data_IF_917646399537
#
_entry.id   IF_917646399537
#
_cell.length_a   1.000
_cell.length_b   1.000
_cell.length_c   1.000
_cell.angle_alpha   90.00
_cell.angle_beta   90.00
_cell.angle_gamma   90.00
#
_symmetry.space_group_name_H-M   'P 1'
#
loop_
_entity.id
_entity.type
_entity.pdbx_description
1 polymer ?
#
# COMPACT_ATOMS: atom_id res chain seq x y z
N UNK A 1 -5.50 3.30 22.45
CA UNK A 1 -7.34 3.94 22.16
C UNK A 1 -7.26 3.37 20.85
N UNK A 2 -7.24 1.81 20.63
CA UNK A 2 -7.68 1.42 19.28
C UNK A 2 -8.62 0.75 19.16
N UNK A 3 -10.05 1.82 19.93
CA UNK A 3 -11.43 1.49 19.42
C UNK A 3 -12.60 2.66 19.14
N UNK A 4 -12.14 2.52 17.55
CA UNK A 4 -13.19 3.83 16.98
C UNK A 4 -13.45 3.94 15.57
N UNK A 5 -13.11 3.00 15.05
CA UNK A 5 -13.02 2.57 13.21
C UNK A 5 -14.14 1.42 13.23
N UNK A 6 -14.86 0.89 13.92
CA UNK A 6 -15.73 -0.26 13.97
C UNK A 6 -17.06 0.37 13.78
N UNK A 7 -17.57 1.44 13.47
CA UNK A 7 -18.82 1.57 13.45
C UNK A 7 -19.71 2.79 12.42
N UNK A 8 -19.24 2.59 11.43
CA UNK A 8 -20.04 2.94 10.07
C UNK A 8 -19.78 2.44 8.73
N UNK A 9 -20.36 1.05 8.21
CA UNK A 9 -20.57 0.42 6.66
C UNK A 9 -20.79 1.51 6.21
N UNK A 10 -19.89 2.08 5.10
CA UNK A 10 -20.13 3.23 4.14
C UNK A 10 -19.37 2.62 3.24
N UNK A 11 -20.50 1.78 2.21
CA UNK A 11 -20.08 0.99 0.76
C UNK A 11 -19.64 2.35 0.18
N UNK A 12 -17.86 2.35 -0.10
CA UNK A 12 -17.39 3.02 -0.60
C UNK A 12 -17.47 2.11 -1.85
N UNK A 13 -18.09 2.99 -2.76
CA UNK A 13 -17.73 2.28 -4.15
C UNK A 13 -17.02 3.08 -5.37
N UNK A 14 -15.71 2.60 -5.50
CA UNK A 14 -14.70 3.17 -6.34
C UNK A 14 -15.19 3.20 -7.52
N UNK A 15 -15.95 3.73 -8.61
CA UNK A 15 -16.08 4.03 -9.65
C UNK A 15 -14.79 4.82 -10.33
N UNK A 16 -14.03 3.20 -11.15
CA UNK A 16 -12.83 3.86 -12.04
C UNK A 16 -13.96 4.26 -13.48
N UNK A 17 -14.10 6.00 -13.31
CA UNK A 17 -14.66 6.43 -14.20
C UNK A 17 -13.90 6.42 -15.12
N UNK A 18 -13.65 5.67 -16.29
CA UNK A 18 -13.08 6.47 -17.44
C UNK A 18 -13.78 7.39 -18.00
N UNK A 19 -12.92 8.77 -18.12
CA UNK A 19 -13.20 9.95 -18.85
C UNK A 19 -13.26 10.03 -20.63
N UNK A 20 -14.10 9.43 -20.99
CA UNK A 20 -14.46 10.51 -22.49
C UNK A 20 -15.11 11.55 -22.42
N UNK A 21 -14.18 12.40 -22.05
CA UNK A 21 -14.58 13.80 -22.56
C UNK A 21 -13.90 14.02 -23.71
N UNK A 22 -14.12 14.83 -24.78
CA UNK A 22 -14.01 15.60 -25.61
C UNK A 22 -13.57 16.97 -25.35
N UNK A 23 -12.56 17.36 -25.84
CA UNK A 23 -11.99 18.59 -25.73
C UNK A 23 -11.11 19.11 -24.63
N UNK A 24 -9.88 19.47 -25.17
CA UNK A 24 -8.87 20.31 -24.33
C UNK A 24 -7.63 19.97 -23.18
N UNK A 25 -6.77 19.48 -23.79
CA UNK A 25 -5.41 19.75 -23.50
C UNK A 25 -5.14 19.67 -22.32
N UNK A 26 -3.97 18.61 -21.48
CA UNK A 26 -3.29 18.35 -21.20
C UNK A 26 -2.68 17.39 -20.44
N UNK A 27 -1.90 16.71 -21.80
CA UNK A 27 -1.51 15.15 -21.29
C UNK A 27 -0.36 15.28 -20.04
N UNK A 28 -1.19 13.90 -19.42
CA UNK A 28 -0.17 13.22 -18.62
C UNK A 28 -0.11 12.27 -19.16
N UNK A 29 1.28 12.02 -19.39
CA UNK A 29 1.74 10.38 -19.57
C UNK A 29 1.53 9.32 -19.00
N UNK A 30 0.37 8.28 -19.36
CA UNK A 30 -0.15 7.13 -18.49
C UNK A 30 1.44 6.15 -18.94
N UNK A 31 2.14 5.73 -18.20
CA UNK A 31 3.19 5.07 -18.42
C UNK A 31 2.71 3.89 -19.18
N UNK A 32 3.10 3.61 -20.27
CA UNK A 32 3.43 2.17 -21.01
C UNK A 32 3.98 1.17 -20.15
N UNK A 33 4.24 0.02 -20.26
CA UNK A 33 5.02 -0.96 -19.97
C UNK A 33 6.54 -1.03 -20.58
N UNK A 34 7.27 -0.63 -20.13
CA UNK A 34 9.13 -0.49 -20.34
C UNK A 34 9.40 -2.37 -20.37
N UNK A 35 9.62 -2.83 -21.76
CA UNK A 35 9.82 -3.93 -22.03
C UNK A 35 11.02 -3.71 -21.52
N UNK A 36 11.51 -4.58 -20.31
CA UNK A 36 12.98 -4.96 -19.79
C UNK A 36 13.62 -5.90 -21.32
N UNK A 37 14.68 -5.49 -21.68
CA UNK A 37 15.44 -6.63 -22.57
C UNK A 37 16.55 -7.60 -22.14
N UNK A 38 16.31 -8.17 -22.66
CA UNK A 38 16.89 -9.77 -21.67
C UNK A 38 18.43 -9.80 -21.52
N UNK A 39 18.95 -8.89 -22.32
CA UNK A 39 20.04 -9.08 -22.58
C UNK A 39 21.44 -8.86 -20.92
N UNK A 40 21.08 -8.47 -20.39
CA UNK A 40 21.32 -7.80 -18.65
C UNK A 40 21.77 -8.71 -17.84
N UNK A 41 20.98 -10.22 -18.25
CA UNK A 41 21.40 -11.21 -17.17
C UNK A 41 22.43 -12.36 -17.81
N UNK A 42 23.60 -11.31 -17.27
CA UNK A 42 25.17 -12.58 -17.50
C UNK A 42 25.43 -12.52 -16.16
N UNK A 43 25.33 -13.58 -16.14
CA UNK A 43 24.55 -14.44 -14.18
C UNK A 43 24.30 -15.91 -13.85
N UNK A 44 24.44 -16.68 -14.95
CA UNK A 44 24.03 -17.85 -14.68
C UNK A 44 25.43 -18.85 -14.13
N UNK A 45 26.04 -18.89 -13.65
CA UNK A 45 27.47 -19.28 -13.39
C UNK A 45 27.67 -19.11 -11.15
N UNK A 46 26.70 -18.80 -10.28
CA UNK A 46 27.57 -19.07 -9.05
C UNK A 46 26.01 -19.16 -8.57
N UNK A 47 24.89 -19.84 -8.98
CA UNK A 47 23.82 -20.37 -8.31
C UNK A 47 24.17 -21.70 -8.14
N UNK A 48 25.00 -22.88 -8.80
CA UNK A 48 24.65 -23.84 -9.01
C UNK A 48 26.08 -24.62 -8.23
N UNK A 49 26.80 -23.66 -7.27
CA UNK A 49 27.44 -24.23 -6.46
C UNK A 49 26.95 -24.48 -4.97
N UNK A 50 26.29 -23.85 -4.67
CA UNK A 50 25.74 -23.67 -3.14
C UNK A 50 24.44 -24.83 -2.78
N UNK A 51 23.98 -26.07 -3.36
CA UNK A 51 22.99 -26.70 -3.36
C UNK A 51 23.68 -28.53 -3.24
N UNK A 52 24.95 -28.41 -2.54
CA UNK A 52 25.20 -29.47 -2.83
C UNK A 52 25.60 -30.24 -1.00
N UNK A 53 25.49 -30.05 -0.28
CA UNK A 53 25.44 -30.23 1.37
C UNK A 53 24.89 -29.50 2.37
N UNK A 54 23.62 -30.55 2.09
CA UNK A 54 22.63 -31.01 3.18
C UNK A 54 21.74 -31.72 3.08
N UNK A 55 21.76 -33.01 3.05
CA UNK A 55 20.78 -34.78 3.27
C UNK A 55 19.55 -33.95 3.83
N UNK A 56 18.69 -33.53 3.28
CA UNK A 56 17.24 -33.96 3.72
C UNK A 56 16.49 -34.80 2.70
N UNK A 57 16.43 -36.09 3.18
CA UNK A 57 15.68 -37.26 2.67
C UNK A 57 13.93 -36.93 2.62
N UNK A 58 13.43 -37.09 1.21
CA UNK A 58 12.26 -37.48 1.26
C UNK A 58 11.14 -36.61 0.15
N UNK A 59 11.88 -35.60 -0.71
CA UNK A 59 11.24 -35.10 -1.71
C UNK A 59 11.67 -35.37 -2.93
N UNK A 60 10.80 -36.96 -3.65
CA UNK A 60 10.93 -37.26 -4.67
C UNK A 60 10.22 -36.01 -5.42
N UNK A 61 11.20 -35.21 -5.87
CA UNK A 61 10.89 -34.52 -7.59
C UNK A 61 10.26 -34.89 -8.80
N UNK A 62 9.12 -34.82 -8.84
CA UNK A 62 8.23 -35.84 -9.63
C UNK A 62 8.81 -34.77 -11.10
N UNK A 63 9.18 -35.96 -12.10
CA UNK A 63 10.15 -35.31 -13.58
C UNK A 63 8.77 -34.66 -14.24
N UNK A 64 9.38 -33.82 -15.14
CA UNK A 64 8.13 -33.39 -15.97
C UNK A 64 7.17 -34.15 -16.86
N UNK A 65 7.96 -35.38 -16.85
CA UNK A 65 7.40 -36.38 -17.35
C UNK A 65 5.82 -37.03 -16.71
N UNK A 66 5.95 -36.71 -15.36
CA UNK A 66 5.12 -37.63 -14.31
C UNK A 66 4.27 -36.11 -14.08
N UNK A 67 4.62 -34.99 -14.18
CA UNK A 67 3.69 -33.68 -14.10
C UNK A 67 3.02 -33.79 -15.69
N UNK A 68 3.42 -34.07 -16.75
CA UNK A 68 2.88 -34.21 -17.94
C UNK A 68 1.98 -35.29 -18.28
N UNK A 69 1.91 -36.64 -17.52
CA UNK A 69 1.19 -37.56 -17.28
C UNK A 69 -0.07 -37.14 -16.56
N UNK A 70 -0.18 -36.70 -15.20
CA UNK A 70 -0.92 -35.90 -14.47
C UNK A 70 -1.69 -34.78 -15.03
N UNK A 71 -1.21 -33.97 -15.91
CA UNK A 71 -1.74 -32.75 -16.58
C UNK A 71 -2.65 -33.84 -17.88
N UNK A 72 -2.22 -34.72 -18.36
CA UNK A 72 -3.11 -35.37 -19.07
C UNK A 72 -4.43 -35.96 -19.01
N UNK A 73 -4.48 -36.55 -17.40
CA UNK A 73 -5.50 -37.01 -16.75
C UNK A 73 -6.67 -35.61 -16.24
N UNK A 74 -6.30 -34.86 -16.45
CA UNK A 74 -6.81 -33.34 -15.91
C UNK A 74 -7.66 -32.73 -17.18
N UNK A 75 -7.66 -32.87 -18.18
CA UNK A 75 -8.14 -32.69 -19.29
C UNK A 75 -9.55 -33.22 -19.65
N UNK A 76 -10.16 -33.84 -19.10
CA UNK A 76 -11.25 -34.30 -18.76
C UNK A 76 -12.25 -33.78 -17.72
N UNK A 77 -12.53 -32.04 -18.01
CA UNK A 77 -14.01 -31.03 -17.27
C UNK A 77 -14.68 -32.08 -18.05
N UNK A 78 -15.61 -32.89 -17.41
CA UNK A 78 -16.88 -33.31 -17.57
C UNK A 78 -18.06 -31.96 -17.74
N UNK A 79 -19.03 -31.64 -18.82
CA UNK A 79 -19.41 -30.83 -18.71
C UNK A 79 -20.41 -30.35 -17.44
N UNK A 80 -20.64 -31.64 -16.81
CA UNK A 80 -21.17 -31.55 -15.04
C UNK A 80 -20.42 -30.73 -14.37
N UNK A 81 -19.09 -30.61 -14.77
CA UNK A 81 -18.01 -30.04 -13.09
C UNK A 81 -17.93 -28.44 -13.68
N UNK A 82 -17.96 -28.11 -14.96
CA UNK A 82 -18.40 -26.88 -15.28
C UNK A 82 -19.72 -25.88 -15.53
N UNK A 83 -20.70 -26.82 -15.15
CA UNK A 83 -22.03 -26.27 -15.78
C UNK A 83 -22.33 -25.35 -14.36
N UNK A 84 -21.75 -24.65 -13.64
CA UNK A 84 -22.18 -23.36 -12.40
C UNK A 84 -21.89 -22.28 -12.56
N UNK A 85 -20.06 -22.70 -13.49
CA UNK A 85 -19.52 -21.30 -14.38
C UNK A 85 -20.48 -21.19 -15.89
N UNK A 86 -21.03 -21.84 -16.78
CA UNK A 86 -21.89 -21.77 -17.54
C UNK A 86 -22.98 -21.20 -17.25
N UNK A 87 -23.76 -21.82 -15.96
CA UNK A 87 -25.15 -21.30 -15.84
C UNK A 87 -24.86 -19.91 -15.42
N UNK A 88 -23.73 -19.52 -14.84
CA UNK A 88 -23.16 -17.83 -14.51
C UNK A 88 -22.79 -17.00 -15.57
N UNK A 89 -22.78 -17.48 -16.56
CA UNK A 89 -22.46 -16.90 -18.05
C UNK A 89 -24.08 -16.49 -18.72
N UNK A 90 -24.88 -17.78 -18.62
CA UNK A 90 -26.02 -17.73 -19.60
C UNK A 90 -26.57 -16.39 -18.84
N UNK A 91 -27.00 -16.33 -17.58
CA UNK A 91 -27.26 -15.38 -16.27
C UNK A 91 -26.89 -13.94 -17.38
N UNK A 92 -27.01 -13.65 -18.24
CA UNK A 92 -26.63 -12.16 -18.62
C UNK A 92 -26.81 -10.61 -17.95
N UNK A 93 -26.31 -11.13 -16.97
CA UNK A 93 -27.18 -9.65 -15.78
C UNK A 93 -25.86 -9.96 -14.99
N UNK A 94 -24.54 -10.81 -15.20
CA UNK A 94 -23.57 -10.44 -14.76
C UNK A 94 -22.73 -9.62 -15.02
N UNK A 95 -22.02 -8.91 -14.56
CA UNK A 95 -20.90 -7.73 -15.60
C UNK A 95 -19.94 -8.78 -14.84
N UNK A 96 -18.66 -9.21 -15.68
CA UNK A 96 -18.04 -10.42 -16.00
C UNK A 96 -18.67 -11.67 -14.80
N UNK A 97 -18.00 -12.46 -15.32
CA UNK A 97 -18.07 -14.27 -15.12
C UNK A 97 -16.59 -14.15 -15.37
N UNK A 98 -16.11 -14.86 -14.38
CA UNK A 98 -14.64 -15.75 -14.30
C UNK A 98 -14.72 -17.32 -13.53
N UNK A 99 -14.40 -17.92 -13.92
CA UNK A 99 -14.13 -19.42 -13.18
C UNK A 99 -12.62 -19.81 -13.03
N UNK A 100 -12.07 -20.23 -11.73
CA UNK A 100 -10.98 -21.15 -11.90
C UNK A 100 -11.06 -22.20 -10.93
N UNK A 101 -10.17 -23.54 -11.48
CA UNK A 101 -10.42 -24.55 -11.17
C UNK A 101 -9.46 -24.50 -10.84
N UNK A 102 -9.09 -24.94 -9.26
CA UNK A 102 -7.87 -24.66 -8.32
C UNK A 102 -7.37 -26.13 -8.17
N UNK A 103 -6.21 -26.99 -8.03
CA UNK A 103 -5.77 -28.18 -7.97
C UNK A 103 -4.90 -28.37 -6.99
N UNK A 104 -5.54 -28.81 -5.77
CA UNK A 104 -4.91 -28.92 -4.28
C UNK A 104 -5.64 -27.94 -3.08
N UNK A 105 -6.73 -26.98 -3.36
CA UNK A 105 -7.58 -26.59 -2.44
C UNK A 105 -8.35 -27.95 -1.87
N UNK A 106 -8.14 -27.43 -0.69
CA UNK A 106 -8.77 -28.33 0.75
C UNK A 106 -9.38 -27.09 1.86
N UNK A 107 -9.92 -28.19 2.67
CA UNK A 107 -10.24 -27.43 3.89
C UNK A 107 -9.67 -26.19 4.64
N UNK A 108 -8.50 -26.77 4.60
CA UNK A 108 -7.16 -25.41 5.26
C UNK A 108 -6.98 -24.38 4.59
N UNK A 109 -7.01 -24.57 3.03
CA UNK A 109 -6.76 -23.14 2.37
C UNK A 109 -7.94 -22.77 1.98
N UNK A 110 -8.94 -23.18 1.90
CA UNK A 110 -10.15 -22.93 0.96
C UNK A 110 -10.22 -21.52 1.12
N UNK A 111 -10.70 -21.03 2.64
CA UNK A 111 -10.94 -19.62 2.79
C UNK A 111 -10.19 -18.89 2.45
N UNK A 112 -8.69 -19.34 2.47
CA UNK A 112 -7.65 -17.61 2.18
C UNK A 112 -7.81 -18.13 0.77
N UNK A 113 -8.00 -19.02 -0.30
CA UNK A 113 -7.92 -19.35 -1.50
C UNK A 113 -9.01 -18.24 -1.97
N UNK A 114 -10.13 -18.49 -1.28
CA UNK A 114 -11.92 -17.37 -1.89
C UNK A 114 -10.86 -15.83 -1.43
N UNK A 115 -10.27 -15.79 -0.42
CA UNK A 115 -10.49 -14.38 0.27
C UNK A 115 -9.39 -13.91 -0.66
N UNK A 116 -8.47 -14.15 -1.26
CA UNK A 116 -7.36 -14.04 -2.26
C UNK A 116 -7.73 -13.90 -3.77
N UNK A 117 -8.81 -14.48 -4.21
CA UNK A 117 -9.49 -14.11 -5.60
C UNK A 117 -10.70 -13.71 -5.48
N UNK A 118 -11.15 -13.12 -4.45
CA UNK A 118 -12.18 -12.02 -4.19
C UNK A 118 -11.61 -10.25 -4.38
N UNK A 119 -10.66 -10.86 -3.49
CA UNK A 119 -9.55 -9.37 -3.54
C UNK A 119 -9.24 -8.98 -4.80
N UNK A 120 -8.07 -9.92 -5.22
CA UNK A 120 -7.60 -9.48 -6.53
C UNK A 120 -8.64 -9.85 -7.64
N UNK A 121 -9.55 -10.36 -8.16
CA UNK A 121 -10.72 -10.21 -9.21
C UNK A 121 -11.18 -9.07 -8.85
N UNK A 122 -11.07 -8.09 -7.58
CA UNK A 122 -12.10 -7.10 -7.71
C UNK A 122 -13.97 -7.18 -7.36
N UNK A 123 -14.21 -8.49 -6.95
CA UNK A 123 -15.35 -8.86 -6.86
C UNK A 123 -16.35 -8.24 -5.49
N UNK A 124 -17.10 -7.35 -5.48
CA UNK A 124 -17.94 -7.31 -4.50
C UNK A 124 -18.73 -8.43 -3.72
N UNK A 125 -18.94 -9.53 -4.75
CA UNK A 125 -19.39 -10.67 -3.81
C UNK A 125 -18.43 -11.67 -3.83
N UNK A 126 -18.53 -12.62 -2.58
CA UNK A 126 -18.02 -13.86 -2.21
C UNK A 126 -17.64 -14.50 -3.67
N UNK A 127 -16.72 -15.17 -3.88
CA UNK A 127 -16.69 -15.84 -4.99
C UNK A 127 -17.35 -17.43 -4.31
N UNK A 128 -18.22 -17.90 -5.09
CA UNK A 128 -18.47 -19.87 -4.86
C UNK A 128 -17.88 -20.95 -4.86
N UNK A 129 -17.97 -21.58 -4.21
CA UNK A 129 -16.91 -22.55 -4.62
C UNK A 129 -17.97 -24.03 -4.57
N UNK A 130 -17.53 -24.31 -5.76
CA UNK A 130 -18.12 -25.85 -5.71
C UNK A 130 -16.78 -26.79 -5.82
N UNK A 131 -17.15 -28.25 -4.78
CA UNK A 131 -16.24 -28.86 -4.56
C UNK A 131 -16.63 -30.15 -5.48
N UNK A 132 -15.41 -31.00 -5.54
CA UNK A 132 -15.60 -32.62 -6.50
C UNK A 132 -15.00 -33.06 -5.69
N UNK A 133 -15.87 -34.08 -5.40
CA UNK A 133 -15.67 -35.36 -4.33
C UNK A 133 -14.23 -35.98 -4.76
N UNK A 134 -13.30 -36.21 -4.51
CA UNK A 134 -11.89 -37.40 -4.53
C UNK A 134 -11.11 -36.55 -5.59
N UNK A 135 -10.99 -35.30 -5.90
CA UNK A 135 -10.07 -34.58 -7.22
C UNK A 135 -9.06 -34.37 -6.24
N UNK A 136 -8.90 -33.60 -5.39
CA UNK A 136 -8.43 -32.46 -4.57
C UNK A 136 -8.42 -31.17 -4.96
N UNK A 137 -9.22 -31.15 -5.61
CA UNK A 137 -9.31 -29.38 -6.46
C UNK A 137 -10.97 -29.38 -6.53
N UNK A 138 -11.52 -27.98 -6.66
CA UNK A 138 -12.85 -27.62 -6.94
C UNK A 138 -12.31 -26.25 -7.92
N UNK A 139 -13.84 -26.03 -8.52
CA UNK A 139 -14.35 -24.74 -9.12
C UNK A 139 -14.52 -23.47 -8.14
N UNK A 140 -13.98 -22.30 -8.37
CA UNK A 140 -14.45 -20.94 -7.80
C UNK A 140 -14.90 -20.49 -9.23
N UNK A 141 -16.35 -19.96 -8.84
CA UNK A 141 -17.31 -18.75 -9.91
C UNK A 141 -16.99 -17.36 -9.41
N UNK A 142 -16.27 -16.77 -10.03
CA UNK A 142 -16.39 -14.95 -9.53
C UNK A 142 -17.16 -14.42 -10.19
N UNK A 143 -18.73 -13.97 -9.32
CA UNK A 143 -19.12 -12.54 -10.54
C UNK A 143 -19.46 -11.72 -9.52
N UNK A 144 -19.99 -10.55 -9.70
CA UNK A 144 -19.59 -9.74 -10.60
C UNK A 144 -18.04 -9.04 -10.62
N UNK A 145 -17.24 -8.94 -11.80
CA UNK A 145 -15.65 -8.61 -11.42
C UNK A 145 -15.47 -7.50 -12.94
N UNK A 146 -14.78 -6.77 -12.54
CA UNK A 146 -14.25 -5.65 -13.56
C UNK A 146 -13.47 -6.07 -14.25
N UNK A 147 -12.50 -7.44 -14.13
CA UNK A 147 -11.46 -7.16 -14.05
C UNK A 147 -11.32 -7.75 -15.56
N UNK A 148 -10.23 -8.33 -16.80
CA UNK A 148 -10.85 -8.47 -17.63
C UNK A 148 -10.14 -9.97 -17.66
N UNK A 149 -10.11 -10.92 -18.54
CA UNK A 149 -9.63 -12.52 -18.11
C UNK A 149 -8.18 -12.72 -18.36
N UNK A 150 -7.59 -11.52 -19.01
CA UNK A 150 -5.74 -11.51 -18.89
C UNK A 150 -5.37 -10.96 -17.60
N UNK A 151 -6.21 -10.43 -17.21
CA UNK A 151 -5.85 -10.12 -15.81
C UNK A 151 -6.03 -10.44 -14.87
N UNK A 152 -7.19 -11.34 -15.30
CA UNK A 152 -7.58 -12.53 -14.09
C UNK A 152 -6.12 -14.04 -14.41
N UNK A 153 -6.09 -14.56 -15.88
CA UNK A 153 -4.79 -15.15 -15.68
C UNK A 153 -3.25 -14.81 -14.92
N UNK A 154 -3.38 -13.46 -14.96
CA UNK A 154 -2.15 -12.75 -14.24
C UNK A 154 -1.84 -12.60 -12.53
N UNK A 155 -3.18 -12.78 -12.42
CA UNK A 155 -3.92 -13.00 -10.52
C UNK A 155 -3.51 -14.40 -10.95
N UNK A 156 -3.99 -15.59 -11.22
CA UNK A 156 -4.30 -16.60 -10.73
C UNK A 156 -2.74 -17.60 -11.05
N UNK A 157 -1.85 -16.95 -11.86
CA UNK A 157 -0.58 -17.55 -12.32
C UNK A 157 0.53 -17.01 -10.68
N UNK A 158 -0.58 -15.76 -10.12
CA UNK A 158 0.18 -16.01 -8.81
C UNK A 158 0.23 -16.93 -7.44
N UNK A 159 -0.86 -17.59 -7.60
CA UNK A 159 -1.61 -18.80 -6.80
C UNK A 159 -0.46 -20.21 -7.24
N UNK A 160 0.42 -20.38 -8.70
CA UNK A 160 0.47 -21.56 -8.99
C UNK A 160 1.50 -21.70 -10.17
N UNK A 161 1.08 -22.61 -10.81
CA UNK A 161 1.34 -23.12 -12.09
C UNK A 161 -0.05 -23.07 -12.78
N UNK A 162 -0.49 -22.18 -13.79
CA UNK A 162 -1.43 -22.29 -14.82
C UNK A 162 -1.34 -23.11 -15.75
N UNK A 163 -2.36 -24.07 -15.64
CA UNK A 163 -2.23 -25.42 -16.36
C UNK A 163 -3.13 -25.41 -17.94
N UNK A 164 -4.25 -24.70 -17.80
CA UNK A 164 -5.21 -24.48 -18.56
C UNK A 164 -5.54 -23.16 -18.70
N UNK A 165 -5.73 -22.47 -19.93
CA UNK A 165 -6.37 -21.39 -20.13
C UNK A 165 -7.46 -21.07 -21.46
N UNK A 166 -8.63 -21.11 -20.95
CA UNK A 166 -9.74 -21.05 -21.67
C UNK A 166 -11.09 -19.90 -21.68
N UNK A 167 -9.90 -18.90 -22.73
CA UNK A 167 -10.65 -17.53 -22.93
C UNK A 167 -11.80 -18.00 -23.56
N UNK A 168 -12.41 -18.38 -24.44
CA UNK A 168 -14.10 -18.36 -24.62
C UNK A 168 -15.03 -18.82 -23.54
N UNK A 169 -14.35 -19.80 -22.60
CA UNK A 169 -15.58 -19.75 -21.55
C UNK A 169 -14.97 -19.15 -20.17
N UNK A 170 -13.81 -18.37 -20.07
CA UNK A 170 -13.55 -17.41 -19.06
C UNK A 170 -12.87 -18.16 -17.70
N UNK A 171 -12.31 -19.52 -18.43
CA UNK A 171 -11.77 -20.47 -17.40
C UNK A 171 -10.35 -20.60 -17.43
N UNK A 172 -9.90 -20.70 -16.09
CA UNK A 172 -8.68 -21.19 -15.89
C UNK A 172 -8.08 -22.58 -15.13
N UNK A 173 -7.40 -23.24 -15.49
CA UNK A 173 -7.16 -24.25 -14.50
C UNK A 173 -5.58 -23.36 -13.32
N UNK A 174 -5.81 -24.01 -12.19
CA UNK A 174 -4.34 -23.71 -11.91
C UNK A 174 -3.80 -24.97 -10.72
N UNK A 175 -2.91 -25.29 -10.39
CA UNK A 175 -2.22 -26.31 -9.54
C UNK A 175 -1.48 -24.93 -8.30
N UNK A 176 -2.24 -25.27 -7.02
CA UNK A 176 -1.95 -24.19 -6.26
C UNK A 176 -0.53 -24.64 -5.66
N UNK A 177 0.66 -23.43 -5.52
CA UNK A 177 1.62 -23.80 -4.80
C UNK A 177 1.33 -23.55 -3.34
N UNK A 178 1.45 -24.75 -2.55
CA UNK A 178 1.09 -24.72 -1.61
C UNK A 178 1.62 -24.29 -0.40
N UNK A 179 2.84 -23.87 -0.47
CA UNK A 179 3.89 -23.08 0.31
C UNK A 179 3.23 -21.99 0.50
N UNK A 180 2.44 -21.01 -0.47
CA UNK A 180 2.01 -19.93 -0.51
C UNK A 180 0.52 -19.66 0.14
N UNK A 181 -0.43 -20.72 0.31
CA UNK A 181 -1.01 -21.19 1.26
C UNK A 181 -1.36 -21.50 2.76
N UNK A 182 -0.23 -22.68 3.12
CA UNK A 182 -0.11 -23.10 4.44
C UNK A 182 0.27 -22.27 5.40
N UNK A 183 -0.19 -22.67 6.54
CA UNK A 183 0.05 -21.81 7.79
C UNK A 183 1.29 -22.11 8.38
N UNK A 184 2.50 -21.60 7.89
CA UNK A 184 3.35 -22.28 8.90
C UNK A 184 3.76 -21.61 10.31
N UNK A 185 4.27 -22.73 10.90
CA UNK A 185 4.60 -22.48 12.54
C UNK A 185 5.65 -21.07 12.33
N UNK A 186 4.95 -20.29 13.80
CA UNK A 186 6.00 -19.44 13.52
C UNK A 186 7.56 -19.62 14.47
N UNK A 187 8.23 -19.21 13.57
CA UNK A 187 9.72 -19.83 13.40
C UNK A 187 10.50 -18.59 14.20
N UNK A 188 11.64 -18.85 15.10
CA UNK A 188 12.41 -17.64 16.07
C UNK A 188 13.21 -16.19 14.97
N UNK A 189 13.35 -17.17 13.17
CA UNK A 189 13.37 -16.66 12.20
C UNK A 189 12.81 -15.29 11.70
N UNK A 190 10.68 -15.26 11.94
CA UNK A 190 10.20 -14.74 12.03
C UNK A 190 10.30 -13.62 13.32
N UNK A 191 10.12 -13.66 13.84
CA UNK A 191 9.76 -13.24 15.55
C UNK A 191 10.95 -12.47 15.97
N UNK A 192 12.14 -13.39 16.05
CA UNK A 192 13.84 -12.92 16.41
C UNK A 192 14.26 -11.28 15.74
N UNK A 193 14.25 -10.25 15.91
CA UNK A 193 14.80 -9.32 15.01
C UNK A 193 16.43 -9.56 14.76
N UNK A 194 17.04 -10.18 15.96
CA UNK A 194 18.63 -10.66 15.79
C UNK A 194 18.99 -11.72 14.92
N UNK A 195 17.85 -12.89 14.63
CA UNK A 195 18.18 -13.48 13.94
C UNK A 195 18.81 -13.54 12.55
N UNK A 196 19.46 -13.92 12.18
CA UNK A 196 20.46 -13.98 10.70
C UNK A 196 19.60 -13.79 9.31
N UNK A 197 18.48 -14.83 9.95
CA UNK A 197 17.14 -15.31 8.47
C UNK A 197 16.12 -14.18 8.87
N UNK A 198 16.10 -13.15 9.97
CA UNK A 198 14.61 -12.60 9.99
C UNK A 198 14.36 -11.82 8.66
N UNK A 199 14.88 -11.06 8.22
CA UNK A 199 14.68 -10.20 7.16
C UNK A 199 14.38 -11.39 5.86
N UNK A 200 15.15 -12.15 5.60
CA UNK A 200 14.96 -13.04 4.28
C UNK A 200 13.49 -13.81 5.25
N UNK A 201 12.97 -14.21 6.14
CA UNK A 201 12.03 -15.33 6.43
C UNK A 201 10.56 -14.14 6.15
N UNK A 202 11.22 -12.54 6.65
CA UNK A 202 9.69 -11.82 6.40
C UNK A 202 9.73 -11.28 5.19
N UNK A 203 10.78 -11.19 4.26
CA UNK A 203 10.85 -11.20 2.91
C UNK A 203 9.94 -12.33 2.24
N UNK A 204 10.02 -13.37 2.21
CA UNK A 204 8.93 -14.92 2.02
C UNK A 204 7.69 -14.69 2.66
N UNK A 205 7.26 -13.88 3.62
CA UNK A 205 5.95 -14.10 4.05
C UNK A 205 5.71 -12.85 3.34
N UNK A 206 5.60 -11.85 2.84
CA UNK A 206 5.60 -11.09 1.47
C UNK A 206 5.25 -11.33 0.64
N UNK A 207 6.07 -12.80 0.44
CA UNK A 207 5.11 -13.36 -1.08
C UNK A 207 4.24 -14.54 -1.05
N UNK A 208 3.45 -14.35 0.30
CA UNK A 208 2.05 -15.12 0.45
C UNK A 208 0.85 -14.83 0.45
N UNK A 209 0.37 -14.79 -0.27
CA UNK A 209 -1.32 -15.04 -0.20
C UNK A 209 -2.10 -14.73 0.79
N UNK A 210 -1.68 -15.34 1.72
CA UNK A 210 -2.66 -15.21 3.14
C UNK A 210 -2.39 -13.49 3.17
N UNK A 211 -3.06 -12.87 3.33
CA UNK A 211 -2.95 -11.09 3.79
C UNK A 211 -2.87 -11.06 5.32
N UNK A 212 -3.03 -11.90 6.18
CA UNK A 212 -2.52 -11.50 7.65
C UNK A 212 -1.32 -11.63 8.17
N UNK A 213 -0.93 -12.79 7.06
CA UNK A 213 0.65 -13.21 7.08
C UNK A 213 1.20 -11.86 6.25
N UNK A 214 0.84 -11.40 5.42
CA UNK A 214 1.48 -10.31 4.89
C UNK A 214 1.44 -9.12 5.92
N UNK A 215 0.53 -9.02 6.13
CA UNK A 215 0.58 -7.46 7.45
C UNK A 215 1.27 -7.75 8.37
N UNK A 216 1.18 -8.93 9.10
CA UNK A 216 2.15 -9.15 10.56
C UNK A 216 3.85 -9.02 9.88
N UNK A 217 4.28 -9.70 8.44
CA UNK A 217 5.51 -9.52 7.91
C UNK A 217 5.85 -7.93 7.89
N UNK A 218 4.80 -7.15 7.35
CA UNK A 218 5.17 -6.06 7.39
C UNK A 218 5.32 -5.17 8.70
N UNK A 219 4.71 -5.43 9.74
CA UNK A 219 4.62 -4.51 10.95
C UNK A 219 6.01 -4.95 11.65
N UNK A 220 6.68 -6.29 10.95
CA UNK A 220 7.75 -7.01 12.03
C UNK A 220 9.27 -6.17 11.42
N UNK A 221 9.03 -5.87 9.58
CA UNK A 221 9.56 -5.26 8.86
C UNK A 221 9.61 -3.37 9.34
N UNK A 222 9.29 -3.06 9.65
CA UNK A 222 8.56 -1.87 9.87
C UNK A 222 9.29 -1.46 11.29
N UNK A 223 9.67 -2.10 12.38
CA UNK A 223 10.52 -2.09 13.75
C UNK A 223 11.55 -2.35 13.71
N UNK A 224 12.14 -2.70 12.20
CA UNK A 224 13.72 -2.99 12.20
C UNK A 224 14.71 -1.68 11.84
N UNK A 225 15.51 -1.77 12.02
CA UNK A 225 16.32 -0.76 11.09
C UNK A 225 16.73 -1.81 9.60
N UNK A 226 16.61 -0.85 8.87
CA UNK A 226 17.03 -1.62 7.51
C UNK A 226 18.73 -1.96 7.37
N UNK A 227 18.81 -3.04 6.79
CA UNK A 227 20.19 -3.47 6.46
C UNK A 227 20.81 -3.90 4.95
N UNK A 228 21.36 -5.04 4.76
CA UNK A 228 22.25 -5.79 3.60
C UNK A 228 21.11 -5.54 2.44
N UNK A 229 19.60 -6.31 2.69
CA UNK A 229 18.18 -6.46 1.82
C UNK A 229 17.19 -5.45 1.69
N UNK A 230 18.17 -4.17 1.83
CA UNK A 230 17.24 -3.01 1.73
C UNK A 230 16.34 -2.43 0.76
N UNK A 231 17.16 -3.07 -0.32
CA UNK A 231 16.69 -3.06 -1.99
C UNK A 231 15.49 -3.77 -2.34
N UNK A 232 16.14 -5.55 -1.95
CA UNK A 232 14.97 -6.29 -1.51
C UNK A 232 13.67 -5.78 -1.49
N UNK A 233 13.52 -5.61 -0.15
CA UNK A 233 12.51 -5.40 0.97
C UNK A 233 11.78 -4.17 0.34
N UNK A 234 12.45 -2.80 -0.04
CA UNK A 234 11.71 -1.72 -0.25
C UNK A 234 10.71 -2.68 -2.24
N UNK A 235 11.43 -2.93 -2.80
CA UNK A 235 11.07 -3.68 -4.26
C UNK A 235 9.52 -4.29 -3.81
N UNK A 236 9.68 -5.65 -2.71
CA UNK A 236 8.39 -6.16 -2.60
C UNK A 236 7.03 -5.34 -2.31
N UNK A 237 7.80 -4.29 -0.85
CA UNK A 237 6.46 -4.02 -0.88
C UNK A 237 6.19 -2.69 -1.91
N UNK A 238 6.75 -2.24 -2.66
CA UNK A 238 6.24 -1.38 -3.86
C UNK A 238 5.42 -2.08 -4.51
N UNK A 239 5.85 -3.33 -5.26
CA UNK A 239 5.57 -4.76 -5.90
C UNK A 239 3.89 -4.08 -5.32
N UNK A 240 3.73 -4.79 -3.76
CA UNK A 240 2.55 -5.32 -2.93
C UNK A 240 2.05 -4.33 -3.21
N UNK A 241 2.28 -2.82 -2.98
CA UNK A 241 1.58 -1.56 -3.00
C UNK A 241 0.71 -1.21 -4.50
N UNK A 242 1.32 -1.75 -5.23
CA UNK A 242 1.26 -1.38 -6.57
C UNK A 242 -0.56 -2.42 -7.47
N UNK A 243 -0.19 -3.80 -6.57
CA UNK A 243 -1.53 -4.60 -6.49
C UNK A 243 -2.62 -3.92 -6.79
N UNK A 244 -3.83 -4.55 -7.30
CA UNK A 244 -5.46 -4.23 -6.82
C UNK A 244 -5.75 -4.97 -5.54
N UNK A 245 -5.23 -4.09 -4.23
CA UNK A 245 -5.69 -4.74 -3.23
C UNK A 245 -6.85 -4.52 -2.49
N UNK A 246 -7.86 -4.88 -2.60
CA UNK A 246 -9.32 -4.19 -2.00
C UNK A 246 -8.98 -3.62 -0.86
N UNK A 247 -9.18 -2.72 -0.38
CA UNK A 247 -9.16 -1.04 0.32
C UNK A 247 -8.83 -1.66 1.84
N UNK A 248 -8.76 -2.87 2.12
CA UNK A 248 -8.22 -3.15 3.40
C UNK A 248 -6.95 -2.26 3.93
N UNK A 249 -7.27 -0.96 4.65
CA UNK A 249 -7.03 0.18 5.01
C UNK A 249 -5.68 -0.47 6.03
N UNK A 250 -5.87 -1.46 6.64
CA UNK A 250 -4.88 -2.01 7.90
C UNK A 250 -3.61 -2.63 6.86
N UNK A 251 -4.04 -3.22 6.01
CA UNK A 251 -2.96 -3.87 4.57
C UNK A 251 -1.97 -2.40 4.13
N UNK A 252 -2.83 -1.61 3.61
CA UNK A 252 -1.62 -0.66 3.00
C UNK A 252 -1.15 -0.05 3.71
N UNK A 253 -2.00 0.56 4.96
CA UNK A 253 -0.74 1.15 6.05
C UNK A 253 0.32 0.48 6.96
N UNK A 254 0.17 -0.83 6.83
CA UNK A 254 1.21 -2.28 7.09
C UNK A 254 2.26 -1.81 6.34
N UNK A 255 2.07 -2.40 5.11
CA UNK A 255 2.97 -2.46 4.24
C UNK A 255 3.72 -0.45 3.86
N UNK A 256 2.92 0.26 3.88
CA UNK A 256 3.57 1.73 3.64
C UNK A 256 4.46 2.31 4.99
N UNK A 257 3.92 2.00 5.77
CA UNK A 257 5.01 1.99 6.92
C UNK A 257 5.71 1.29 6.97
N UNK A 258 6.07 0.03 6.58
CA UNK A 258 7.14 -0.69 6.37
C UNK A 258 8.34 -0.04 4.61
N UNK A 259 7.27 0.34 4.06
CA UNK A 259 8.04 1.06 3.00
C UNK A 259 8.98 2.30 3.32
N UNK A 260 8.43 3.00 4.07
CA UNK A 260 9.23 4.02 4.68
C UNK A 260 10.20 4.00 5.53
N UNK A 261 10.03 3.27 5.78
CA UNK A 261 11.58 2.67 6.78
C UNK A 261 12.37 1.77 5.70
N UNK A 262 12.14 1.56 4.85
CA UNK A 262 12.78 0.45 4.17
C UNK A 262 13.67 0.83 2.60
N UNK A 263 12.93 1.95 2.47
CA UNK A 263 13.20 2.82 0.87
C UNK A 263 14.13 4.06 1.72
N UNK A 264 15.10 4.42 0.15
CA UNK A 264 15.79 5.62 0.29
C UNK A 264 14.65 6.47 0.58
N UNK A 265 15.31 7.85 1.03
CA UNK A 265 14.35 8.76 1.59
C UNK A 265 13.76 9.43 -0.20
N UNK A 266 15.26 9.19 -1.21
CA UNK A 266 14.87 10.06 -2.47
C UNK A 266 14.49 8.54 -3.28
N UNK A 267 13.76 7.88 -3.24
CA UNK A 267 13.04 6.86 -3.73
C UNK A 267 12.48 7.51 -4.59
N UNK A 268 12.15 7.80 -5.80
CA UNK A 268 10.99 8.46 -5.92
C UNK A 268 9.37 7.75 -6.48
N UNK A 269 9.82 6.22 -6.66
CA UNK A 269 9.23 5.33 -7.07
C UNK A 269 8.46 4.86 -5.87
N UNK A 270 8.43 4.84 -4.56
CA UNK A 270 8.47 4.77 -3.15
C UNK A 270 7.47 6.25 -2.52
N UNK A 271 8.36 7.43 -3.06
CA UNK A 271 7.54 8.47 -2.90
C UNK A 271 6.03 8.41 -3.24
N UNK A 272 6.25 8.11 -4.92
CA UNK A 272 4.59 8.27 -5.38
C UNK A 272 4.07 7.00 -4.92
N UNK A 273 3.91 5.87 -4.46
CA UNK A 273 3.33 4.86 -3.89
C UNK A 273 2.92 5.18 -2.44
N UNK A 274 3.70 5.79 -1.90
CA UNK A 274 3.28 6.51 -0.90
C UNK A 274 2.20 7.82 -0.30
N UNK A 275 2.72 8.41 -1.36
CA UNK A 275 1.73 9.48 -1.82
C UNK A 275 0.68 8.70 -1.96
N UNK A 276 0.21 8.43 -3.00
CA UNK A 276 -0.98 7.42 -3.62
C UNK A 276 -1.54 7.08 -2.21
N UNK A 277 -0.88 6.15 -1.67
CA UNK A 277 -1.89 5.18 -0.06
C UNK A 277 -2.05 6.39 0.85
N UNK A 278 -1.36 7.74 0.87
CA UNK A 278 -1.76 8.60 1.96
C UNK A 278 -3.22 8.98 1.51
N UNK A 279 -3.30 9.11 0.02
CA UNK A 279 -4.24 9.95 -0.31
C UNK A 279 -5.80 9.43 -0.32
N UNK A 280 -5.10 8.16 -0.89
CA UNK A 280 -6.16 6.87 -0.25
C UNK A 280 -7.01 6.97 1.08
N UNK A 281 -6.13 6.78 1.92
CA UNK A 281 -6.45 6.92 3.27
C UNK A 281 -7.33 7.72 3.52
N UNK A 282 -6.94 9.02 3.21
CA UNK A 282 -7.29 10.30 3.00
C UNK A 282 -9.21 10.43 2.85
N UNK A 283 -9.16 10.14 1.63
CA UNK A 283 -10.33 9.82 0.48
C UNK A 283 -11.04 8.48 1.58
N UNK A 284 -10.48 7.57 2.06
CA UNK A 284 -11.64 7.07 3.01
C UNK A 284 -11.60 7.33 4.71
N UNK A 285 -11.29 8.87 4.70
CA UNK A 285 -11.33 8.92 6.08
C UNK A 285 -10.89 8.18 7.29
N UNK A 286 -9.55 7.54 6.99
CA UNK A 286 -8.80 6.79 7.76
C UNK A 286 -7.48 7.91 8.36
N UNK A 287 -7.00 7.45 9.18
CA UNK A 287 -5.51 8.54 10.03
C UNK A 287 -4.41 8.22 9.14
N UNK A 288 -3.82 9.05 8.78
CA UNK A 288 -2.65 8.92 7.81
C UNK A 288 -1.52 8.72 8.88
N UNK A 289 -0.50 7.55 9.17
CA UNK A 289 0.52 7.90 10.47
C UNK A 289 1.64 8.89 9.32
N UNK A 290 1.79 9.30 10.19
CA UNK A 290 2.85 10.41 10.47
C UNK A 290 4.14 10.12 9.86
N UNK A 291 4.51 8.78 9.69
CA UNK A 291 5.85 8.13 9.28
C UNK A 291 5.74 8.80 7.74
N UNK A 292 4.35 7.83 7.43
CA UNK A 292 4.02 7.88 5.73
C UNK A 292 4.49 9.88 5.69
N UNK A 293 3.60 10.70 6.09
CA UNK A 293 4.22 12.23 5.80
C UNK A 293 5.37 12.77 6.15
N UNK A 294 6.20 12.20 7.20
CA UNK A 294 7.59 12.70 7.30
C UNK A 294 8.63 12.38 6.28
N UNK A 295 8.36 10.97 5.30
CA UNK A 295 8.83 10.49 4.55
C UNK A 295 8.22 11.61 2.87
N UNK A 296 6.99 11.70 3.06
CA UNK A 296 7.15 12.91 1.99
C UNK A 296 7.50 13.80 1.43
N UNK A 297 7.77 14.55 2.67
CA UNK A 297 8.76 15.49 3.04
C UNK A 297 10.29 15.67 2.71
N UNK A 298 10.82 14.13 2.62
CA UNK A 298 11.96 14.53 2.04
C UNK A 298 12.01 14.28 0.96
N UNK A 299 10.85 14.21 -0.21
CA UNK A 299 10.77 13.82 -2.10
C UNK A 299 10.27 15.65 -2.05
N UNK A 300 10.46 15.57 -3.88
CA UNK A 300 10.91 16.43 -4.31
C UNK A 300 10.02 17.32 -4.58
N UNK A 301 8.41 16.58 -4.35
CA UNK A 301 6.76 17.28 -4.46
C UNK A 301 6.15 18.11 -3.72
N UNK A 302 6.10 19.33 -4.65
CA UNK A 302 5.46 20.53 -3.31
C UNK A 302 3.77 19.68 -2.75
N UNK A 303 3.34 18.78 -3.71
CA UNK A 303 1.80 18.11 -3.33
C UNK A 303 1.85 17.52 -2.06
N UNK A 304 3.12 17.12 -1.30
CA UNK A 304 3.24 16.54 -0.07
C UNK A 304 3.37 17.20 1.31
N UNK A 305 3.32 18.80 0.48
CA UNK A 305 3.12 19.78 1.88
C UNK A 305 1.79 19.97 1.86
N UNK A 306 1.26 20.09 0.82
CA UNK A 306 -0.52 20.09 0.88
C UNK A 306 -1.06 19.35 1.44
N UNK A 307 -0.86 18.31 1.67
CA UNK A 307 -1.25 16.74 2.18
C UNK A 307 -0.93 16.95 4.03
N UNK A 308 0.55 17.40 4.41
CA UNK A 308 0.48 18.42 5.54
C UNK A 308 -0.33 19.56 6.42
N UNK A 309 -0.50 20.35 5.41
CA UNK A 309 -1.05 21.38 5.71
C UNK A 309 -2.42 20.97 6.09
N UNK A 310 -3.23 20.17 5.26
CA UNK A 310 -4.66 19.55 5.55
C UNK A 310 -4.72 18.88 6.79
N UNK A 311 -3.62 17.91 6.78
CA UNK A 311 -3.54 16.95 8.06
C UNK A 311 -3.47 18.09 9.46
N UNK A 312 -2.45 18.84 9.73
CA UNK A 312 -2.16 20.24 10.15
C UNK A 312 -3.59 20.85 10.54
N UNK A 313 -4.47 21.07 10.07
CA UNK A 313 -5.56 21.80 9.95
C UNK A 313 -6.57 21.21 10.78
N UNK A 314 -6.70 19.70 10.68
CA UNK A 314 -7.26 19.10 11.71
C UNK A 314 -7.04 18.72 12.76
N UNK A 315 -5.52 18.63 12.96
CA UNK A 315 -4.93 18.46 14.37
C UNK A 315 -3.85 19.37 14.86
N UNK A 316 -4.50 20.38 15.23
CA UNK A 316 -2.46 21.37 14.79
C UNK A 316 -1.47 21.17 15.59
N UNK A 317 -2.24 20.35 17.32
CA UNK A 317 -1.05 20.10 18.27
C UNK A 317 -0.42 18.68 17.64
N UNK A 318 -0.97 18.07 16.73
CA UNK A 318 -0.41 16.91 16.08
C UNK A 318 0.90 17.03 15.58
N UNK A 319 0.70 17.55 14.60
CA UNK A 319 1.26 18.10 12.94
C UNK A 319 2.18 19.22 13.82
N UNK A 320 2.45 20.10 14.20
CA UNK A 320 3.23 21.47 14.53
C UNK A 320 4.45 21.25 14.08
N UNK A 321 5.35 20.06 14.81
CA UNK A 321 6.90 20.05 14.87
C UNK A 321 6.69 19.17 13.45
N UNK A 322 6.05 18.69 12.40
CA UNK A 322 6.19 18.52 11.20
C UNK A 322 6.18 19.32 10.35
N UNK A 323 5.16 20.35 10.26
CA UNK A 323 5.21 22.06 9.53
C UNK A 323 6.39 22.96 10.18
N UNK A 324 7.00 22.70 11.28
CA UNK A 324 8.23 23.17 11.66
C UNK A 324 9.13 23.05 11.16
N UNK A 325 9.55 21.33 10.52
CA UNK A 325 10.67 20.72 9.81
C UNK A 325 10.89 21.04 8.40
N UNK A 326 9.35 21.22 7.97
CA UNK A 326 9.16 22.26 6.55
C UNK A 326 10.21 23.41 6.13
N UNK A 327 10.59 24.09 7.42
CA UNK A 327 11.03 25.23 7.78
C UNK A 327 10.78 26.35 6.50
N UNK A 328 11.44 27.21 6.30
CA UNK A 328 11.33 29.15 5.30
C UNK A 328 10.27 28.52 4.30
N UNK A 329 10.54 27.19 3.58
CA UNK A 329 9.06 26.89 2.08
C UNK A 329 7.99 27.09 2.31
N UNK A 330 7.74 26.63 3.79
CA UNK A 330 6.21 26.52 4.28
C UNK A 330 5.35 27.98 4.53
N UNK A 331 6.29 29.06 4.85
CA UNK A 331 6.21 30.27 5.32
C UNK A 331 4.84 30.70 5.10
N UNK A 332 4.62 31.19 3.80
CA UNK A 332 3.57 31.67 2.53
C UNK A 332 2.28 31.22 3.07
N UNK A 333 2.53 29.70 3.13
CA UNK A 333 1.17 29.10 3.13
C UNK A 333 0.39 28.91 5.03
N UNK A 334 1.46 29.02 5.77
CA UNK A 334 1.11 28.93 7.28
C UNK A 334 0.86 30.44 7.64
N UNK A 335 1.10 31.58 7.09
CA UNK A 335 0.63 33.15 7.08
C UNK A 335 -0.59 32.93 6.49
N UNK A 336 -0.95 32.57 5.33
CA UNK A 336 -2.20 32.74 4.93
C UNK A 336 -3.32 31.59 5.51
N UNK A 337 -2.80 30.59 5.67
CA UNK A 337 -4.13 29.75 6.57
C UNK A 337 -4.37 30.31 8.26
N UNK A 338 -3.03 31.24 9.09
CA UNK A 338 -3.03 32.06 10.20
C UNK A 338 -4.40 32.80 9.95
N UNK A 339 -4.05 33.56 9.21
CA UNK A 339 -4.77 34.57 8.25
C UNK A 339 -6.35 34.11 8.26
N UNK A 340 -6.45 33.35 7.56
CA UNK A 340 -8.27 32.66 7.37
C UNK A 340 -9.23 31.88 7.90
N UNK A 341 -8.16 31.46 9.08
CA UNK A 341 -8.99 30.17 9.62
C UNK A 341 -9.85 31.25 10.75
N UNK A 342 -10.52 30.83 11.33
CA UNK A 342 -11.32 30.98 13.01
C UNK A 342 -10.96 30.48 13.43
N UNK A 343 -10.40 29.14 14.11
CA UNK A 343 -9.84 28.53 14.80
C UNK A 343 -8.74 29.26 15.77
N UNK A 344 -9.00 29.36 16.82
CA UNK A 344 -7.99 29.57 17.68
C UNK A 344 -6.93 28.99 18.51
N UNK A 345 -7.50 27.49 17.90
CA UNK A 345 -5.95 26.28 18.40
C UNK A 345 -5.01 26.37 16.80
N UNK A 346 -5.44 26.34 15.55
CA UNK A 346 -4.84 26.71 14.23
C UNK A 346 -3.85 27.90 14.60
N UNK A 347 -4.35 29.35 14.67
CA UNK A 347 -4.29 30.45 14.53
C UNK A 347 -2.59 30.53 15.83
N UNK A 348 -2.92 29.31 17.27
CA UNK A 348 -1.66 29.49 18.13
C UNK A 348 -0.65 28.58 17.46
N UNK A 349 -1.25 27.68 16.90
CA UNK A 349 0.04 26.70 16.67
C UNK A 349 0.80 27.00 15.39
N UNK A 350 -0.12 28.08 14.32
CA UNK A 350 0.60 28.72 13.18
C UNK A 350 1.61 29.79 13.72
N UNK A 351 0.85 31.01 14.73
CA UNK A 351 2.25 31.32 15.60
C UNK A 351 3.36 30.54 15.90
N UNK A 352 3.30 29.74 16.74
CA UNK A 352 4.74 29.16 17.66
C UNK A 352 5.57 28.52 16.11
N UNK A 353 4.49 28.01 15.00
CA UNK A 353 5.70 27.99 13.92
C UNK A 353 6.26 28.73 12.85
N UNK A 354 5.61 29.73 13.30
CA UNK A 354 6.15 31.43 12.06
C UNK A 354 6.75 31.86 13.00
N UNK A 355 7.27 31.38 14.34
CA UNK A 355 8.09 31.95 15.28
C UNK A 355 9.70 31.40 15.39
N UNK A 356 9.77 29.92 14.78
CA UNK A 356 10.54 29.16 14.62
C UNK A 356 11.55 29.12 13.16
N UNK A 357 10.41 29.20 11.88
CA UNK A 357 10.72 29.66 10.78
C UNK A 357 10.21 30.68 9.95
N UNK A 358 9.69 31.75 10.80
CA UNK A 358 8.99 32.69 9.77
C UNK A 358 10.56 33.94 9.65
N UNK A 359 10.20 34.89 8.90
CA UNK A 359 11.37 36.09 8.35
C UNK A 359 10.43 37.21 8.31
N UNK A 360 10.66 38.37 7.62
CA UNK A 360 10.20 39.99 8.02
C UNK A 360 8.45 39.79 7.53
N UNK A 361 8.73 38.35 6.83
CA UNK A 361 7.00 38.67 6.32
C UNK A 361 6.17 38.04 7.52
N UNK A 362 6.87 37.00 8.07
CA UNK A 362 5.98 36.84 9.30
C UNK A 362 5.57 37.48 10.46
N UNK A 363 6.75 38.15 10.78
CA UNK A 363 6.70 39.64 11.65
C UNK A 363 5.14 40.67 11.15
N UNK A 364 4.97 40.62 9.94
CA UNK A 364 4.15 41.50 9.53
C UNK A 364 2.60 40.89 10.45
N UNK A 365 2.63 39.52 9.81
CA UNK A 365 1.73 39.05 10.14
C UNK A 365 0.95 38.95 11.53
N UNK A 366 2.20 38.50 12.22
CA UNK A 366 2.40 38.55 13.68
C UNK A 366 1.81 39.39 14.41
N UNK A 367 2.29 40.75 14.12
CA UNK A 367 2.02 41.97 14.76
C UNK A 367 0.74 42.15 14.87
N UNK A 368 0.01 41.55 13.73
CA UNK A 368 -1.55 41.79 14.00
C UNK A 368 -2.52 40.89 15.30
N UNK A 369 -1.77 40.02 15.43
CA UNK A 369 -1.89 39.26 16.55
C UNK A 369 -1.53 39.78 17.82
N UNK A 370 -1.00 40.56 18.13
CA UNK A 370 -0.45 41.05 19.11
C UNK A 370 -1.38 41.80 20.31
N UNK A 371 -2.63 42.23 19.43
CA UNK A 371 -3.87 42.77 20.10
C UNK A 371 -4.77 42.04 20.48
N UNK A 372 -4.94 40.41 19.85
CA UNK A 372 -5.96 39.66 19.67
C UNK A 372 -6.28 39.83 21.30
N UNK A 373 -8.41 39.64 21.11
CA UNK A 373 -8.60 39.48 22.42
C UNK A 373 -9.02 37.96 23.34
N UNK A 374 -8.11 37.15 21.80
CA UNK A 374 -7.69 35.69 22.68
C UNK A 374 -6.17 35.76 23.67
N UNK A 375 -5.79 35.47 25.04
CA UNK A 375 -5.11 35.76 25.47
C UNK A 375 -3.82 34.97 25.34
N UNK A 376 -4.11 33.50 24.63
CA UNK A 376 -3.13 32.52 24.60
C UNK A 376 -2.07 33.04 23.43
N UNK A 377 -3.14 33.16 22.49
CA UNK A 377 -2.80 33.73 20.95
C UNK A 377 -2.05 34.87 20.72
N UNK A 378 -2.21 35.63 21.79
CA UNK A 378 -1.94 37.29 22.10
C UNK A 378 -0.22 36.84 22.46
N UNK A 379 -0.26 36.08 23.11
CA UNK A 379 0.90 35.51 24.02
C UNK A 379 1.90 34.90 22.93
N UNK A 380 1.61 33.89 22.47
CA UNK A 380 1.72 32.97 21.16
C UNK A 380 2.45 34.30 20.35
N UNK A 381 1.79 34.90 19.54
CA UNK A 381 2.30 35.84 18.46
C UNK A 381 3.32 37.03 18.90
N UNK A 382 3.14 37.49 20.34
CA UNK A 382 4.56 38.25 21.29
C UNK A 382 5.61 37.77 20.88
N UNK A 383 5.46 36.85 21.74
CA UNK A 383 6.76 35.65 21.34
C UNK A 383 7.58 35.36 20.56
N UNK A 384 6.24 34.98 19.07
CA UNK A 384 6.98 34.69 18.09
C UNK A 384 7.63 35.80 17.33
N UNK A 385 7.03 37.38 17.47
CA UNK A 385 7.72 38.20 17.08
C UNK A 385 9.03 38.57 17.52
N UNK A 386 9.16 38.24 18.83
CA UNK A 386 10.60 38.50 19.80
C UNK A 386 11.56 37.36 18.88
N UNK A 387 11.29 36.33 18.67
CA UNK A 387 12.27 35.06 18.80
C UNK A 387 12.32 35.55 17.05
N UNK A 388 11.52 36.12 16.03
CA UNK A 388 12.02 36.40 14.36
C UNK A 388 13.44 37.77 14.92
N UNK A 389 12.35 38.93 15.73
CA UNK A 389 13.14 39.71 15.51
C UNK A 389 14.34 39.82 16.25
N UNK A 390 14.55 38.61 17.41
CA UNK A 390 16.39 38.85 18.11
C UNK A 390 17.24 37.20 16.61
N UNK A 391 16.39 36.72 16.31
CA UNK A 391 17.26 35.53 14.94
C UNK A 391 17.60 36.92 13.60
N UNK A 392 16.76 38.09 13.46
CA UNK A 392 17.06 38.60 12.45
C UNK A 392 18.03 40.22 13.11
N UNK A 393 17.98 40.15 14.34
CA UNK A 393 18.67 41.03 14.53
C UNK A 393 18.19 42.41 14.52
N UNK A 394 17.42 42.75 15.11
CA UNK A 394 16.19 43.84 15.02
C UNK A 394 16.13 44.57 16.51
N UNK A 395 16.91 45.34 16.95
CA UNK A 395 16.54 45.79 18.30
C UNK A 395 15.29 46.32 18.54
N UNK A 396 14.86 45.46 18.97
CA UNK A 396 13.19 46.13 19.91
C UNK A 396 13.28 47.00 20.96
N UNK A 397 15.10 47.28 21.35
CA UNK A 397 14.88 47.94 22.38
C UNK A 397 15.20 49.72 22.38
N UNK A 398 14.85 50.28 20.57
CA UNK A 398 14.92 51.44 20.16
C UNK A 398 13.31 52.11 20.65
N UNK A 399 12.50 51.08 20.73
CA UNK A 399 11.21 51.88 20.67
C UNK A 399 10.11 52.06 22.25
N UNK A 400 10.91 52.45 22.83
CA UNK A 400 10.65 53.16 24.10
C UNK A 400 10.80 54.35 23.83
N UNK A 401 10.54 55.59 23.58
CA UNK A 401 10.80 56.83 23.58
C UNK A 401 9.75 57.45 25.19
N UNK A 402 10.25 57.62 26.60
CA UNK A 402 9.52 57.72 27.52
C UNK A 402 8.30 58.95 27.23
#
# INVERSE_FOLDING_TARGET
GLMACAGRRHKIVFILLGFLVAGGIASLPFVYPVKMNPSLLGGKEAVAQAEEEEGVSGFTSMSLEQLAEQNASVQNYGEGDLKPLFAAIDRKEAQGVLGVWVVGVNAANRAMVKAYLKRMAQSEDEPIFYDRKGTGGGLFVITPTPITFKEFVDVVAKMGNVTLQDKEHFFVEVVLNRDKFEARPASAALQDERHQYFVLANLKELSCLDIRRVIAAAKRLASVKPDKMRHEVSAKLVELLREPWGRDAEYVTALASALVVWAEPDNTEAQRVVYYVATELKKADCEIPASLVRFLLHGPEKKSFALLLDEWKKDPQKWEDECKAVGPTGEADIIRLMNESDDFVLKRSAARILGEIGSEASLSALKAFTHDADNELRLCAELSVNLIEKRLGIDSSAKNPQ
#
